data_IF_878549589107
#
_entry.id   IF_878549589107
#
_cell.length_a   1.000
_cell.length_b   1.000
_cell.length_c   1.000
_cell.angle_alpha   90.00
_cell.angle_beta   90.00
_cell.angle_gamma   90.00
#
_symmetry.space_group_name_H-M   'P 1'
#
loop_
_entity.id
_entity.type
_entity.pdbx_description
1 polymer ?
#
# COMPACT_ATOMS: atom_id res chain seq x y z
N UNK A 1 7.89 -10.62 5.74
CA UNK A 1 9.16 -10.79 6.21
C UNK A 1 10.36 -10.74 5.22
N UNK A 2 10.46 -12.54 4.55
CA UNK A 2 11.67 -12.20 3.45
C UNK A 2 11.88 -11.33 2.12
N UNK A 3 10.82 -11.10 2.09
CA UNK A 3 10.88 -10.32 0.78
C UNK A 3 11.51 -8.62 0.80
N UNK A 4 11.14 -8.36 2.13
CA UNK A 4 11.40 -6.94 2.80
C UNK A 4 12.82 -6.66 2.72
N UNK A 5 13.31 -8.13 3.93
CA UNK A 5 14.72 -8.18 3.70
C UNK A 5 15.53 -8.51 2.71
N UNK A 6 15.09 -9.44 1.65
CA UNK A 6 16.05 -9.55 0.15
C UNK A 6 15.86 -8.52 -0.89
N UNK A 7 14.74 -7.32 -0.78
CA UNK A 7 15.07 -5.98 -1.59
C UNK A 7 15.57 -4.87 -0.93
N UNK A 8 15.85 -4.90 0.40
CA UNK A 8 16.67 -3.48 1.26
C UNK A 8 18.12 -4.29 1.72
N UNK A 9 17.91 -5.55 1.55
CA UNK A 9 19.50 -5.71 2.17
C UNK A 9 20.91 -5.20 1.81
N UNK A 10 20.65 -4.68 0.78
CA UNK A 10 21.94 -3.05 0.00
C UNK A 10 22.20 -2.21 1.05
N UNK A 11 21.10 -1.93 1.80
CA UNK A 11 21.02 -1.34 2.88
C UNK A 11 21.34 -0.60 3.30
N UNK A 12 21.54 -2.52 4.00
CA UNK A 12 23.03 -2.46 5.01
C UNK A 12 24.58 -2.07 4.96
N UNK A 13 24.49 -1.92 3.73
CA UNK A 13 25.94 -1.96 3.13
C UNK A 13 26.40 -0.88 2.60
N UNK A 14 25.51 0.42 2.74
CA UNK A 14 25.72 1.53 2.25
C UNK A 14 25.19 1.46 0.67
N UNK A 15 24.40 0.50 0.12
CA UNK A 15 24.07 0.35 -1.26
C UNK A 15 22.72 0.65 -1.54
N UNK A 16 22.31 0.79 -3.03
CA UNK A 16 21.08 1.19 -3.28
C UNK A 16 19.79 -0.32 -3.32
N UNK A 17 18.92 0.38 -3.11
CA UNK A 17 17.58 -0.82 -4.12
C UNK A 17 17.41 -0.66 -5.38
N UNK A 18 18.14 -0.13 -6.26
CA UNK A 18 17.46 0.34 -7.71
C UNK A 18 17.05 -0.89 -8.19
N UNK A 19 18.06 -1.87 -8.00
CA UNK A 19 17.79 -3.31 -8.81
C UNK A 19 16.25 -3.76 -8.32
N UNK A 20 15.98 -3.15 -7.59
CA UNK A 20 14.62 -3.80 -7.05
C UNK A 20 13.75 -3.24 -7.42
N UNK A 21 13.60 -1.92 -7.75
CA UNK A 21 12.60 -0.93 -8.03
C UNK A 21 12.07 -1.48 -9.01
N UNK A 22 10.76 -1.04 -9.48
CA UNK A 22 10.01 -1.27 -10.80
C UNK A 22 10.50 -0.08 -11.71
N UNK A 23 10.44 -0.34 -13.01
CA UNK A 23 10.81 0.28 -14.00
C UNK A 23 9.82 -0.06 -15.10
N UNK A 24 9.35 0.20 -15.75
CA UNK A 24 8.48 -0.07 -17.14
C UNK A 24 9.07 -0.67 -18.31
N UNK A 25 10.20 0.10 -18.60
CA UNK A 25 11.13 -0.35 -19.82
C UNK A 25 12.06 -1.79 -18.94
N UNK A 26 12.36 -1.74 -17.71
CA UNK A 26 13.05 -3.09 -17.40
C UNK A 26 12.02 -3.97 -17.38
N UNK A 27 11.24 -3.61 -16.80
CA UNK A 27 10.01 -5.06 -17.22
C UNK A 27 9.42 -5.78 -18.50
N UNK A 28 9.90 -4.82 -19.47
CA UNK A 28 9.79 -5.12 -20.72
C UNK A 28 10.55 -5.89 -21.26
N UNK A 29 12.01 -5.59 -20.91
CA UNK A 29 13.18 -6.40 -21.18
C UNK A 29 13.49 -7.83 -20.76
N UNK A 30 12.45 -8.33 -19.72
CA UNK A 30 12.34 -9.56 -18.94
C UNK A 30 12.31 -9.01 -17.70
N UNK A 31 12.68 -8.15 -17.01
CA UNK A 31 13.09 -7.82 -15.40
C UNK A 31 11.17 -8.22 -14.74
N UNK A 32 10.87 -8.99 -14.81
CA UNK A 32 9.69 -9.23 -14.41
C UNK A 32 9.47 -9.22 -12.83
N UNK A 33 10.50 -9.96 -12.02
CA UNK A 33 10.73 -9.57 -10.63
C UNK A 33 10.44 -8.16 -10.26
N UNK A 34 10.67 -7.26 -10.54
CA UNK A 34 10.24 -5.68 -10.11
C UNK A 34 8.88 -5.68 -9.95
N UNK A 35 7.93 -6.26 -10.97
CA UNK A 35 6.74 -5.58 -10.66
C UNK A 35 6.35 -6.11 -8.74
N UNK A 36 7.07 -6.87 -8.52
CA UNK A 36 7.04 -7.66 -7.42
C UNK A 36 7.29 -6.84 -6.20
N UNK A 37 8.80 -6.88 -6.29
CA UNK A 37 9.87 -6.20 -5.72
C UNK A 37 9.77 -5.02 -5.06
N UNK A 38 9.51 -3.76 -6.64
CA UNK A 38 9.12 -2.86 -6.36
C UNK A 38 8.95 -2.31 -4.91
N UNK A 39 7.40 -2.77 -5.47
CA UNK A 39 6.31 -2.73 -3.93
C UNK A 39 7.34 -2.85 -2.28
N UNK A 40 7.95 -3.47 -2.29
CA UNK A 40 8.90 -3.84 -1.38
C UNK A 40 10.17 -3.37 -0.87
N UNK A 41 10.92 -2.77 -1.59
CA UNK A 41 12.17 -1.96 -2.36
C UNK A 41 12.00 -0.29 -1.48
N UNK A 42 13.11 -0.19 -0.85
CA UNK A 42 12.78 1.39 -0.42
C UNK A 42 14.45 1.99 -0.40
N UNK A 43 14.42 3.67 -0.95
CA UNK A 43 15.33 4.26 -1.24
C UNK A 43 16.65 4.43 0.05
N UNK A 44 15.89 4.61 0.85
CA UNK A 44 16.85 4.66 2.38
C UNK A 44 16.02 3.65 3.73
N UNK A 45 17.13 3.09 4.79
CA UNK A 45 16.76 2.67 5.87
C UNK A 45 15.00 3.93 6.30
N UNK A 46 15.18 4.97 6.47
CA UNK A 46 14.24 5.48 6.59
C UNK A 46 13.08 5.70 6.42
N UNK A 47 12.85 5.58 4.87
CA UNK A 47 12.06 5.43 4.26
C UNK A 47 11.17 3.56 4.50
N UNK A 48 12.53 2.85 4.66
CA UNK A 48 12.00 1.42 4.61
C UNK A 48 11.44 1.54 6.37
N UNK A 49 11.63 2.09 7.46
CA UNK A 49 11.06 2.22 8.79
C UNK A 49 9.84 3.17 8.66
N UNK A 50 9.36 3.97 8.23
CA UNK A 50 8.28 4.80 7.70
C UNK A 50 7.11 3.80 7.49
N UNK A 51 7.47 2.87 6.55
CA UNK A 51 6.59 2.40 5.25
C UNK A 51 6.48 0.87 6.46
N UNK A 52 7.55 0.43 6.79
CA UNK A 52 7.41 -0.99 7.55
C UNK A 52 6.67 -0.89 8.79
N UNK A 53 7.02 0.29 9.34
CA UNK A 53 6.33 0.60 11.01
C UNK A 53 4.94 0.63 10.53
N UNK A 54 4.44 1.33 9.65
CA UNK A 54 3.11 2.19 9.09
C UNK A 54 2.73 1.03 8.82
N UNK A 55 3.02 -0.03 8.04
CA UNK A 55 2.20 -1.67 7.78
C UNK A 55 1.81 -2.73 8.18
N UNK A 56 3.31 -2.75 9.01
CA UNK A 56 3.07 -3.57 10.70
C UNK A 56 1.74 -3.46 11.27
N UNK A 57 2.10 -2.28 11.83
CA UNK A 57 0.96 -1.98 12.82
C UNK A 57 -0.45 -2.16 12.03
N UNK A 58 -0.75 -1.69 10.96
CA UNK A 58 -1.94 -1.49 10.57
C UNK A 58 -2.40 -3.09 10.13
N UNK A 59 -1.41 -3.99 9.71
CA UNK A 59 -1.54 -5.44 9.05
C UNK A 59 -1.81 -6.21 10.01
N UNK A 60 -1.03 -5.93 11.48
CA UNK A 60 -1.33 -6.77 12.86
C UNK A 60 -2.86 -6.45 13.22
N UNK A 61 -3.54 -5.33 13.06
CA UNK A 61 -4.23 -4.70 13.15
C UNK A 61 -5.87 -5.43 12.85
N UNK A 62 -5.75 -5.79 11.57
CA UNK A 62 -6.64 -6.30 11.01
C UNK A 62 -7.54 -7.23 11.57
N UNK A 63 -8.83 -7.29 11.98
CA UNK A 63 -9.81 -8.55 12.14
C UNK A 63 -9.72 -9.46 11.75
N UNK A 64 -9.71 -9.56 10.34
CA UNK A 64 -9.62 -10.50 9.69
C UNK A 64 -8.08 -11.37 9.70
N UNK A 65 -8.14 -12.89 10.30
CA UNK A 65 -7.23 -13.58 10.82
C UNK A 65 -6.92 -15.05 9.79
N UNK A 66 -7.93 -14.86 8.69
CA UNK A 66 -7.22 -15.88 7.60
C UNK A 66 -6.23 -15.56 7.10
N UNK A 67 -5.17 -16.69 7.09
CA UNK A 67 -3.80 -15.86 6.44
C UNK A 67 -4.09 -15.77 4.72
N UNK A 68 -4.74 -16.17 4.36
CA UNK A 68 -5.42 -16.27 2.62
C UNK A 68 -5.87 -15.44 2.14
N UNK A 69 -7.14 -15.17 3.26
CA UNK A 69 -7.69 -13.56 3.02
C UNK A 69 -6.79 -12.21 3.08
N UNK A 70 -6.04 -11.91 4.45
CA UNK A 70 -4.60 -11.05 4.48
C UNK A 70 -4.28 -11.42 3.04
N UNK A 71 -3.54 -12.14 2.50
CA UNK A 71 -2.48 -12.07 1.52
C UNK A 71 -3.46 -11.40 0.13
N UNK A 72 -4.57 -12.02 0.06
CA UNK A 72 -5.09 -11.29 -0.93
C UNK A 72 -5.56 -9.96 -0.76
N UNK A 73 -5.62 -9.03 0.37
CA UNK A 73 -5.98 -7.91 0.41
C UNK A 73 -4.78 -7.67 0.50
N UNK A 74 -3.61 -7.85 0.75
CA UNK A 74 -1.97 -7.85 0.43
C UNK A 74 -1.71 -7.35 -1.12
N UNK A 75 -2.15 -8.36 -1.94
CA UNK A 75 -2.04 -8.72 -3.13
C UNK A 75 -2.69 -7.28 -3.87
N UNK A 76 -4.13 -7.25 -3.81
CA UNK A 76 -5.34 -6.26 -4.68
C UNK A 76 -4.75 -5.20 -4.08
N UNK A 77 -4.03 -4.31 -2.76
CA UNK A 77 -3.40 -3.28 -2.51
C UNK A 77 -2.31 -2.86 -3.23
N UNK A 78 -1.25 -4.13 -3.87
CA UNK A 78 -0.13 -4.27 -4.49
C UNK A 78 -0.45 -3.71 -5.74
N UNK A 79 -1.61 -4.84 -6.34
CA UNK A 79 -1.59 -4.26 -7.69
C UNK A 79 -2.67 -2.93 -8.18
N UNK A 80 -3.52 -2.73 -7.21
CA UNK A 80 -4.19 -1.01 -7.50
C UNK A 80 -2.88 -0.15 -7.40
N UNK A 81 -2.27 -0.21 -6.47
CA UNK A 81 -1.11 0.59 -6.31
C UNK A 81 -0.33 0.78 -7.21
N UNK A 82 0.25 -0.47 -7.57
CA UNK A 82 1.45 -0.47 -9.02
C UNK A 82 0.64 -0.13 -9.99
N UNK A 83 -0.93 -0.82 -10.99
CA UNK A 83 -1.97 -0.35 -11.57
C UNK A 83 -1.79 1.46 -11.71
N UNK A 84 -2.13 2.14 -10.70
CA UNK A 84 -2.26 3.32 -10.36
C UNK A 84 -0.85 4.27 -10.88
N UNK A 85 0.09 4.20 -10.21
CA UNK A 85 1.29 4.48 -10.66
C UNK A 85 1.88 4.45 -12.16
N UNK A 86 1.51 3.17 -12.69
CA UNK A 86 2.01 2.71 -14.48
C UNK A 86 0.71 4.05 -15.47
N UNK A 87 -0.39 4.17 -14.82
CA UNK A 87 -1.20 4.57 -15.57
C UNK A 87 -1.55 6.78 -15.66
N UNK A 88 -1.21 6.67 -14.20
CA UNK A 88 -1.45 7.83 -13.72
C UNK A 88 -0.60 9.06 -13.91
N UNK A 89 0.87 8.09 -13.52
CA UNK A 89 2.45 9.09 -12.99
C UNK A 89 3.16 9.21 -13.88
N UNK A 90 3.67 10.26 -14.96
CA UNK A 90 4.66 10.01 -15.71
C UNK A 90 5.93 10.02 -15.07
N UNK A 91 5.86 10.06 -14.05
CA UNK A 91 7.12 9.86 -13.50
C UNK A 91 7.70 8.16 -13.05
N UNK A 92 6.95 7.52 -13.26
CA UNK A 92 7.25 5.92 -13.37
C UNK A 92 8.59 5.80 -13.88
N UNK A 93 8.45 6.06 -15.15
CA UNK A 93 9.20 5.71 -15.99
C UNK A 93 11.05 5.94 -15.56
N UNK A 94 11.01 7.28 -15.29
CA UNK A 94 12.36 7.90 -14.93
C UNK A 94 12.97 7.51 -13.56
N UNK A 95 11.94 7.69 -12.59
CA UNK A 95 12.27 7.41 -10.98
C UNK A 95 11.86 6.08 -10.35
N UNK A 96 11.51 4.94 -10.98
CA UNK A 96 11.02 3.52 -10.83
C UNK A 96 9.73 4.13 -9.80
N UNK A 97 9.25 3.20 -9.02
CA UNK A 97 8.44 3.03 -8.11
C UNK A 97 8.84 1.96 -7.46
N UNK A 98 8.56 2.44 -5.93
CA UNK A 98 9.33 1.96 -4.51
C UNK A 98 8.47 2.17 -3.65
N UNK A 99 8.52 1.21 -2.60
CA UNK A 99 7.78 1.47 -1.41
C UNK A 99 6.15 1.04 -1.44
N UNK A 100 5.97 0.41 0.27
CA UNK A 100 5.10 -0.27 0.34
C UNK A 100 4.00 0.83 1.14
N UNK A 101 4.29 2.16 0.77
CA UNK A 101 3.04 2.98 1.18
C UNK A 101 1.70 3.04 0.47
N UNK A 102 1.61 2.56 -0.71
CA UNK A 102 0.50 2.23 -1.56
C UNK A 102 -0.42 1.20 -1.01
N UNK A 103 0.03 0.13 -0.53
CA UNK A 103 -0.31 -1.25 0.01
C UNK A 103 -0.63 -0.52 1.74
N UNK A 104 0.21 -0.04 2.37
CA UNK A 104 -0.55 0.69 3.60
C UNK A 104 -1.54 1.48 3.57
N UNK A 105 -1.70 2.69 2.67
CA UNK A 105 -2.94 2.90 2.59
C UNK A 105 -3.86 2.45 2.51
N UNK A 106 -4.02 1.03 1.28
CA UNK A 106 -4.64 0.09 1.38
C UNK A 106 -5.42 -0.47 2.36
N UNK A 107 -4.57 -1.15 2.98
CA UNK A 107 -4.47 -2.24 4.32
C UNK A 107 -5.05 -1.06 5.52
N UNK A 108 -4.83 0.53 5.64
CA UNK A 108 -5.94 0.86 6.43
C UNK A 108 -6.56 1.48 6.21
N UNK A 109 -7.06 1.54 4.58
CA UNK A 109 -8.84 1.36 4.46
C UNK A 109 -9.73 0.33 4.57
N UNK A 110 -8.78 -0.93 4.57
CA UNK A 110 -9.77 -1.89 4.69
C UNK A 110 -9.69 -2.10 6.20
N UNK A 111 -8.77 -2.27 6.91
CA UNK A 111 -9.00 -2.00 8.15
C UNK A 111 -10.16 -0.95 8.96
N UNK A 112 -10.28 0.20 8.27
CA UNK A 112 -11.27 1.25 8.60
C UNK A 112 -12.50 0.42 7.92
N UNK A 113 -12.86 0.15 6.82
CA UNK A 113 -14.12 -0.38 6.39
C UNK A 113 -14.58 -2.25 7.23
N UNK A 114 -13.50 -2.54 7.72
CA UNK A 114 -13.63 -4.26 8.97
C UNK A 114 -13.92 -3.20 10.04
N UNK A 115 -13.98 -1.98 10.41
CA UNK A 115 -14.46 -1.31 11.80
C UNK A 115 -15.97 -0.44 11.69
N UNK A 116 -16.26 -0.39 10.35
CA UNK A 116 -17.35 0.42 9.98
C UNK A 116 -18.12 -0.94 9.72
N UNK A 117 -18.18 -2.02 9.17
CA UNK A 117 -19.26 -3.14 8.21
C UNK A 117 -19.66 -4.33 9.25
N UNK A 118 -18.71 -4.37 10.15
CA UNK A 118 -18.31 -5.93 11.11
C UNK A 118 -19.58 -5.55 12.46
N UNK A 119 -20.54 -6.48 12.46
CA UNK A 119 -21.72 -6.67 13.43
C UNK A 119 -21.18 -6.37 14.64
N UNK A 120 -19.98 -6.88 15.04
CA UNK A 120 -19.78 -7.44 16.45
C UNK A 120 -18.94 -5.65 16.84
N UNK A 121 -18.98 -4.69 16.16
CA UNK A 121 -18.01 -3.44 16.48
C UNK A 121 -19.42 -2.88 17.30
N UNK A 122 -19.01 -2.14 18.32
CA UNK A 122 -19.32 -0.88 18.78
C UNK A 122 -19.65 0.28 18.08
N UNK A 123 -20.61 1.44 18.25
CA UNK A 123 -20.57 2.72 17.63
C UNK A 123 -19.18 3.35 17.87
N UNK A 124 -18.59 3.46 18.41
CA UNK A 124 -17.56 4.19 18.65
C UNK A 124 -16.47 3.85 17.77
N UNK A 125 -15.98 2.52 17.39
CA UNK A 125 -15.47 1.41 15.79
C UNK A 125 -16.10 2.10 15.13
N UNK A 126 -16.86 1.97 15.02
CA UNK A 126 -17.62 2.50 13.65
C UNK A 126 -17.71 3.99 13.22
N UNK A 127 -17.81 5.12 13.77
CA UNK A 127 -17.38 6.26 14.17
C UNK A 127 -16.23 6.10 13.72
N UNK A 128 -15.04 5.73 14.39
CA UNK A 128 -13.48 5.97 14.04
C UNK A 128 -13.25 5.24 12.68
N UNK A 129 -13.58 4.41 12.49
CA UNK A 129 -13.36 3.26 10.84
C UNK A 129 -14.08 4.31 9.96
N UNK A 130 -15.29 5.25 10.08
CA UNK A 130 -15.53 5.92 9.22
C UNK A 130 -14.70 7.57 9.06
N UNK A 131 -14.17 8.05 10.29
CA UNK A 131 -13.19 8.79 10.22
C UNK A 131 -11.98 8.65 9.54
N UNK A 132 -11.46 7.25 10.13
CA UNK A 132 -10.24 7.21 9.15
C UNK A 132 -10.43 6.81 7.60
N UNK A 133 -11.32 5.97 7.54
CA UNK A 133 -11.37 6.10 5.54
C UNK A 133 -11.47 7.81 4.76
N UNK A 134 -12.67 7.97 5.45
CA UNK A 134 -13.21 9.92 5.34
C UNK A 134 -11.37 10.44 5.32
N UNK A 135 -10.59 10.18 6.16
CA UNK A 135 -9.15 10.66 6.36
C UNK A 135 -8.58 10.63 5.14
N UNK A 136 -8.43 9.06 4.75
CA UNK A 136 -7.43 8.83 4.15
C UNK A 136 -8.31 9.31 2.21
N UNK A 137 -9.33 9.38 1.96
CA UNK A 137 -9.54 10.13 1.01
C UNK A 137 -9.73 11.49 0.67
N UNK A 138 -9.50 11.83 1.41
CA UNK A 138 -9.34 13.48 1.99
C UNK A 138 -7.83 14.03 1.63
N UNK A 139 -6.77 12.80 2.18
CA UNK A 139 -5.27 12.87 2.02
C UNK A 139 -5.39 12.39 0.54
N UNK A 140 -5.75 11.44 0.02
CA UNK A 140 -5.27 11.19 -1.59
C UNK A 140 -5.81 12.60 -2.35
N UNK A 141 -7.10 12.52 -2.04
CA UNK A 141 -7.54 13.60 -3.00
C UNK A 141 -6.78 15.07 -2.78
N UNK A 142 -6.00 15.36 -1.74
CA UNK A 142 -4.96 16.25 -1.88
C UNK A 142 -4.03 16.01 -2.45
N UNK A 143 -3.01 14.83 -2.36
CA UNK A 143 -2.10 14.38 -2.99
C UNK A 143 -2.63 14.52 -4.37
N UNK A 144 -3.35 13.98 -4.52
CA UNK A 144 -3.83 14.11 -6.47
C UNK A 144 -3.98 15.60 -6.86
N UNK A 145 -4.52 16.29 -6.32
CA UNK A 145 -4.44 17.53 -6.84
C UNK A 145 -3.70 18.82 -6.55
N UNK A 146 -2.67 18.26 -5.76
CA UNK A 146 -1.95 19.20 -5.42
C UNK A 146 -0.15 18.09 -5.92
N UNK A 147 -0.51 17.03 -6.24
CA UNK A 147 1.13 17.02 -6.41
C UNK A 147 2.23 16.66 -4.93
N UNK A 148 1.21 17.20 -3.77
CA UNK A 148 1.99 17.47 -2.52
C UNK A 148 1.86 16.41 -1.48
N UNK A 149 2.55 15.64 -0.90
CA UNK A 149 2.70 15.31 0.55
C UNK A 149 2.19 16.06 1.69
N UNK A 150 1.14 15.62 2.01
CA UNK A 150 0.45 16.91 2.99
C UNK A 150 1.90 16.79 4.37
N UNK A 151 2.15 16.45 4.39
CA UNK A 151 3.22 15.93 5.83
C UNK A 151 4.72 15.71 4.79
N UNK A 152 4.93 16.25 4.39
CA UNK A 152 6.30 16.18 3.53
C UNK A 152 7.15 16.78 4.18
N UNK A 153 7.46 17.32 5.58
CA UNK A 153 8.44 17.86 6.34
C UNK A 153 8.65 16.88 7.32
N UNK A 154 7.83 15.67 7.34
CA UNK A 154 8.11 14.40 7.91
C UNK A 154 8.82 13.41 7.21
N UNK A 155 9.44 13.76 5.78
CA UNK A 155 10.32 13.03 5.31
C UNK A 155 11.50 13.33 4.92
N UNK A 156 11.97 14.74 6.09
CA UNK A 156 13.24 15.11 5.70
C UNK A 156 14.17 14.72 4.31
N UNK A 157 13.35 15.08 3.15
CA UNK A 157 14.32 14.55 1.88
C UNK A 157 14.18 13.32 1.57
N UNK A 158 13.93 12.17 2.62
CA UNK A 158 14.85 10.96 2.83
C UNK A 158 13.93 9.64 1.90
N UNK A 159 12.88 10.08 1.53
CA UNK A 159 12.21 8.92 0.38
C UNK A 159 11.95 8.83 -0.83
N UNK A 160 12.81 9.88 -1.23
CA UNK A 160 13.55 9.99 -2.90
C UNK A 160 11.71 10.90 -3.60
N UNK A 161 11.33 10.76 -4.57
CA UNK A 161 10.11 11.16 -5.29
C UNK A 161 8.98 10.39 -4.95
N UNK A 162 7.67 11.11 -4.31
CA UNK A 162 6.79 10.00 -4.09
C UNK A 162 5.73 9.99 -5.15
N UNK A 163 5.48 8.98 -5.63
CA UNK A 163 4.24 8.69 -6.05
C UNK A 163 3.10 8.66 -6.07
N UNK A 164 2.52 9.77 -5.61
CA UNK A 164 1.43 10.15 -4.74
C UNK A 164 -0.13 9.23 -5.44
N UNK A 165 -0.34 8.68 -6.61
CA UNK A 165 -1.29 8.08 -6.79
C UNK A 165 -1.36 6.79 -6.63
N UNK A 166 -0.30 6.17 -6.31
CA UNK A 166 -0.36 4.63 -5.83
C UNK A 166 -1.42 4.87 -4.68
N UNK A 167 -1.41 5.57 -3.67
CA UNK A 167 -1.83 5.71 -2.63
C UNK A 167 -3.46 5.42 -2.91
N UNK A 168 -4.28 6.13 -3.88
CA UNK A 168 -5.36 5.94 -4.66
C UNK A 168 -5.74 4.36 -4.69
N UNK A 169 -4.43 4.26 -5.84
CA UNK A 169 -4.59 2.88 -6.45
C UNK A 169 -5.01 1.73 -5.13
N UNK A 170 -3.57 1.87 -4.57
CA UNK A 170 -3.73 0.61 -2.93
C UNK A 170 -4.77 0.94 -2.39
N UNK A 171 -6.14 1.99 -1.75
CA UNK A 171 -7.10 2.17 -1.47
C UNK A 171 -8.19 0.98 -2.54
N UNK A 172 -8.20 1.76 -3.79
CA UNK A 172 -8.85 1.27 -4.84
C UNK A 172 -9.29 -0.58 -4.79
N UNK A 173 -7.79 -0.91 -4.46
CA UNK A 173 -7.48 -2.43 -4.61
C UNK A 173 -7.86 -3.44 -3.43
N UNK A 174 -7.65 -2.58 -2.10
CA UNK A 174 -8.37 -3.16 -1.15
C UNK A 174 -9.92 -2.78 -0.90
N UNK A 175 -10.93 -2.13 -1.46
CA UNK A 175 -11.87 -1.87 -1.46
C UNK A 175 -12.60 -2.88 -2.17
N UNK A 176 -12.04 -3.33 -3.49
CA UNK A 176 -12.17 -4.82 -4.09
C UNK A 176 -11.72 -5.54 -3.39
N UNK A 177 -11.07 -5.77 -3.14
CA UNK A 177 -10.66 -7.21 -2.08
C UNK A 177 -11.58 -7.35 -0.93
N UNK A 178 -11.78 -6.08 0.02
CA UNK A 178 -13.21 -6.73 1.06
C UNK A 178 -14.40 -6.64 0.03
N UNK A 179 -15.30 -6.43 -0.35
CA UNK A 179 -15.93 -6.69 -1.48
C UNK A 179 -16.50 -8.02 -1.99
N UNK A 180 -14.93 -8.65 -2.32
CA UNK A 180 -14.81 -9.80 -2.77
C UNK A 180 -15.18 -10.84 -1.64
N UNK A 181 -14.56 -10.56 -0.67
CA UNK A 181 -13.95 -11.13 0.25
C UNK A 181 -15.31 -11.60 1.36
N UNK A 182 -16.12 -10.52 1.25
CA UNK A 182 -16.62 -10.23 1.69
C UNK A 182 -18.60 -11.02 1.46
N UNK A 183 -18.57 -10.95 -0.01
CA UNK A 183 -19.63 -11.31 -0.96
C UNK A 183 -19.63 -13.40 -1.03
N UNK A 184 -18.20 -13.46 -0.93
CA UNK A 184 -17.84 -15.13 -0.72
C UNK A 184 -18.35 -15.43 0.46
N UNK A 185 -18.26 -14.67 1.75
CA UNK A 185 -18.45 -15.45 3.28
C UNK A 185 -20.11 -15.14 3.04
N UNK A 186 -20.82 -14.06 3.11
CA UNK A 186 -22.19 -14.42 2.70
C UNK A 186 -22.80 -15.39 2.10
N UNK A 187 -22.33 -15.66 0.67
CA UNK A 187 -22.99 -16.95 0.23
C UNK A 187 -22.49 -18.42 0.76
N UNK A 188 -21.47 -18.39 1.36
CA UNK A 188 -21.13 -19.56 2.62
C UNK A 188 -22.36 -19.71 3.48
N UNK A 189 -22.90 -18.57 4.19
CA UNK A 189 -23.70 -18.69 4.76
C UNK A 189 -25.12 -18.89 4.65
N UNK A 190 -25.35 -18.68 3.44
CA UNK A 190 -26.79 -19.88 2.79
C UNK A 190 -26.49 -20.68 2.26
N UNK A 191 -25.61 -21.67 2.25
CA UNK A 191 -25.77 -22.97 1.85
C UNK A 191 -25.44 -23.43 2.87
#
# INVERSE_FOLDING_TARGET
>A
MGLLLLTNYPLFFGGNTTRWAFYPGLVKQGEWWRVLTGLFAHVTWYHLFLDGLSFFLVYLSLDEKRIFCRLFYVILAGAGSLLAGIWFSPLVPEVGLRGLSGITYGITALGALEMVFREKKDKADKIIGAAVFAFLLIMVAYETLTGKFPFSFLLFGMVGTPILVCHAGGIAGSVIAYALVKTISLRKKKT
#
